data_IF_293261649802
#
_entry.id   IF_293261649802
#
_cell.length_a   1.000
_cell.length_b   1.000
_cell.length_c   1.000
_cell.angle_alpha   90.00
_cell.angle_beta   90.00
_cell.angle_gamma   90.00
#
_symmetry.space_group_name_H-M   'P 1'
#
loop_
_entity.id
_entity.type
_entity.pdbx_description
1 polymer ?
#
# COMPACT_ATOMS: atom_id res chain seq x y z
N UNK A 1 0.03 46.82 54.11
CA UNK A 1 -0.55 47.94 53.15
C UNK A 1 -0.27 47.46 51.65
N UNK A 2 -1.72 46.96 50.98
CA UNK A 2 -1.92 46.39 49.69
C UNK A 2 -2.52 47.01 49.25
N UNK A 3 -1.73 47.57 48.28
CA UNK A 3 -2.97 48.61 46.83
C UNK A 3 -3.19 47.49 45.65
N UNK A 4 -4.46 48.31 44.94
CA UNK A 4 -5.46 47.10 44.50
C UNK A 4 -5.21 46.43 43.45
N UNK A 5 -5.67 44.97 43.03
CA UNK A 5 -5.74 44.45 42.04
C UNK A 5 -6.74 45.11 40.82
N UNK A 6 -5.80 46.32 39.94
CA UNK A 6 -6.87 46.61 38.85
C UNK A 6 -6.59 47.39 37.43
N UNK A 7 -4.90 47.07 37.34
CA UNK A 7 -4.59 47.42 36.47
C UNK A 7 -4.04 45.93 35.15
N UNK A 8 -4.44 45.02 35.92
CA UNK A 8 -3.39 43.64 34.93
C UNK A 8 -4.95 43.11 33.56
N UNK A 9 -6.18 43.78 34.52
CA UNK A 9 -7.58 43.11 33.37
C UNK A 9 -7.46 43.80 31.99
N UNK A 10 -6.83 45.03 32.31
CA UNK A 10 -7.32 45.53 31.18
C UNK A 10 -6.44 45.72 29.96
N UNK A 11 -5.31 44.89 30.42
CA UNK A 11 -5.09 44.55 29.05
C UNK A 11 -5.42 42.90 28.31
N UNK A 12 -5.67 41.85 29.11
CA UNK A 12 -6.03 41.22 28.66
C UNK A 12 -7.44 41.12 27.77
N UNK A 13 -8.64 42.32 28.13
CA UNK A 13 -9.75 42.33 27.70
C UNK A 13 -9.22 43.32 27.13
N UNK A 14 -8.61 43.90 26.47
CA UNK A 14 -8.23 45.34 25.20
C UNK A 14 -7.14 43.92 24.15
N UNK A 15 -6.26 42.87 24.47
CA UNK A 15 -6.33 42.17 23.82
C UNK A 15 -7.38 41.18 23.03
N UNK A 16 -8.19 40.77 23.81
CA UNK A 16 -9.60 40.17 23.67
C UNK A 16 -10.76 40.85 22.64
N UNK A 17 -10.60 41.85 22.91
CA UNK A 17 -11.30 43.04 22.07
C UNK A 17 -10.80 43.33 20.98
N UNK A 18 -9.39 43.39 20.61
CA UNK A 18 -8.67 43.58 19.35
C UNK A 18 -8.93 42.63 18.83
N UNK A 19 -8.50 41.53 19.02
CA UNK A 19 -8.80 39.87 18.42
C UNK A 19 -9.96 39.61 17.77
N UNK A 20 -11.06 39.75 18.83
CA UNK A 20 -12.25 40.11 18.13
C UNK A 20 -12.61 40.97 17.13
N UNK A 21 -12.27 42.16 17.59
CA UNK A 21 -12.26 42.86 15.81
C UNK A 21 -11.55 42.57 14.91
N UNK A 22 -10.65 42.05 15.05
CA UNK A 22 -9.72 41.68 13.86
C UNK A 22 -10.14 40.56 13.23
N UNK A 23 -10.85 39.22 13.81
CA UNK A 23 -11.76 38.11 13.09
C UNK A 23 -13.08 39.21 12.55
N UNK A 24 -13.18 40.04 11.87
CA UNK A 24 -14.60 40.09 10.72
C UNK A 24 -13.71 40.25 9.66
N UNK A 25 -13.83 39.98 8.54
CA UNK A 25 -13.79 40.11 7.26
C UNK A 25 -12.25 40.18 6.50
N UNK A 26 -11.84 38.48 6.68
CA UNK A 26 -11.02 37.91 5.72
C UNK A 26 -12.03 36.80 5.24
N UNK A 27 -12.78 36.94 3.83
CA UNK A 27 -13.45 36.21 3.03
C UNK A 27 -12.47 35.32 2.33
N UNK A 28 -12.21 34.15 3.06
CA UNK A 28 -11.39 32.92 2.48
C UNK A 28 -12.87 31.84 1.73
N UNK A 29 -12.47 31.76 0.75
CA UNK A 29 -13.35 30.82 -0.25
C UNK A 29 -12.70 29.32 -0.14
N UNK A 30 -12.69 28.54 0.61
CA UNK A 30 -12.30 27.26 0.75
C UNK A 30 -13.72 26.77 0.91
N UNK A 31 -14.33 25.65 0.02
CA UNK A 31 -13.54 24.47 -0.73
C UNK A 31 -13.49 23.40 1.04
N UNK A 32 -14.47 22.30 1.13
CA UNK A 32 -14.05 21.18 1.71
C UNK A 32 -15.86 20.60 1.11
N UNK A 33 -16.05 19.51 0.67
CA UNK A 33 -16.15 18.50 0.86
C UNK A 33 -15.92 17.22 0.70
N UNK A 34 -15.37 17.00 1.37
CA UNK A 34 -14.80 15.35 2.14
C UNK A 34 -15.78 15.05 3.17
N UNK A 35 -16.36 13.96 3.19
CA UNK A 35 -17.81 13.67 3.55
C UNK A 35 -16.74 12.22 4.48
N UNK A 36 -16.38 12.48 5.63
CA UNK A 36 -15.87 12.05 6.58
C UNK A 36 -16.88 12.00 7.70
N UNK A 37 -17.29 10.70 8.52
CA UNK A 37 -18.21 10.19 9.34
C UNK A 37 -17.64 10.79 10.74
N UNK A 38 -18.17 12.22 11.03
CA UNK A 38 -18.07 12.36 12.77
C UNK A 38 -19.46 11.26 13.43
N UNK A 39 -18.43 10.61 14.69
CA UNK A 39 -19.56 9.97 15.76
C UNK A 39 -19.96 10.62 16.35
N UNK A 40 -21.98 10.54 16.60
CA UNK A 40 -22.20 11.36 17.87
C UNK A 40 -22.16 10.86 18.85
N UNK A 41 -21.58 10.65 19.98
CA UNK A 41 -21.46 10.28 21.24
C UNK A 41 -23.20 11.00 21.75
N UNK A 42 -24.43 10.18 21.80
CA UNK A 42 -25.32 10.03 23.22
C UNK A 42 -25.48 9.39 24.08
N UNK A 43 -25.51 10.22 25.11
CA UNK A 43 -24.99 10.21 26.60
C UNK A 43 -26.18 8.98 27.23
N UNK A 44 -25.23 8.08 27.35
CA UNK A 44 -25.55 7.22 29.32
C UNK A 44 -27.28 6.80 29.21
N UNK A 45 -27.13 5.74 28.87
CA UNK A 45 -27.83 4.60 29.98
C UNK A 45 -27.29 2.97 29.76
N UNK A 46 -27.40 3.23 30.90
CA UNK A 46 -26.68 1.15 31.00
C UNK A 46 -27.20 0.39 31.02
N UNK A 47 -27.22 -0.82 30.11
CA UNK A 47 -27.69 -2.47 30.24
C UNK A 47 -26.71 -3.01 29.71
N UNK A 48 -26.22 -3.98 30.55
CA UNK A 48 -25.20 -4.90 30.40
C UNK A 48 -26.08 -6.29 29.62
N UNK A 49 -25.94 -6.72 28.45
CA UNK A 49 -26.19 -7.95 28.45
C UNK A 49 -25.34 -8.46 26.89
N UNK A 50 -25.12 -10.24 27.63
CA UNK A 50 -23.91 -10.40 26.80
C UNK A 50 -23.70 -10.78 25.22
N UNK A 51 -22.32 -11.16 24.62
CA UNK A 51 -21.76 -12.01 23.48
C UNK A 51 -22.87 -12.86 23.62
N UNK A 52 -22.82 -12.48 21.59
CA UNK A 52 -23.50 -13.52 21.00
C UNK A 52 -22.40 -13.28 19.26
N UNK A 53 -21.43 -14.29 18.76
CA UNK A 53 -20.78 -14.07 17.97
C UNK A 53 -21.78 -14.76 16.81
N UNK A 54 -21.90 -13.79 15.56
CA UNK A 54 -22.78 -14.45 14.57
C UNK A 54 -21.59 -14.16 12.84
N UNK A 55 -21.18 -15.60 13.06
CA UNK A 55 -21.35 -15.17 11.47
C UNK A 55 -22.10 -14.88 10.51
N UNK A 56 -21.42 -13.71 9.73
CA UNK A 56 -21.93 -13.35 8.54
C UNK A 56 -21.89 -14.07 6.87
N UNK A 57 -22.64 -15.23 6.68
CA UNK A 57 -22.85 -16.27 5.81
C UNK A 57 -23.58 -15.36 5.10
N UNK A 58 -23.08 -14.64 3.44
CA UNK A 58 -24.10 -14.23 2.74
C UNK A 58 -24.57 -15.17 2.37
N UNK A 59 -26.05 -15.63 1.90
CA UNK A 59 -26.94 -16.34 1.16
C UNK A 59 -27.05 -15.15 -0.16
N UNK A 60 -27.38 -16.17 -1.33
CA UNK A 60 -27.73 -15.56 -2.28
C UNK A 60 -29.11 -14.85 -2.74
N UNK A 61 -29.67 -13.71 -3.28
CA UNK A 61 -30.61 -12.56 -3.44
C UNK A 61 -31.92 -13.76 -4.01
N UNK A 62 -32.76 -12.71 -3.10
CA UNK A 62 -34.46 -12.91 -3.34
C UNK A 62 -34.70 -11.61 -3.45
N UNK A 63 -35.73 -10.87 -4.34
CA UNK A 63 -35.91 -9.90 -3.95
C UNK A 63 -37.65 -10.14 -3.08
N UNK A 64 -37.42 -8.64 -2.13
CA UNK A 64 -38.90 -8.36 -1.67
C UNK A 64 -38.93 -7.43 -1.63
N UNK A 65 -39.97 -6.74 -2.11
CA UNK A 65 -40.41 -5.19 -2.37
C UNK A 65 -39.96 -4.62 -0.60
N UNK A 66 -39.62 -3.62 -0.84
CA UNK A 66 -39.31 -2.90 0.70
C UNK A 66 -39.49 -1.22 0.35
N UNK A 67 -41.25 -0.92 0.30
CA UNK A 67 -41.63 0.26 0.13
C UNK A 67 -40.73 1.63 1.41
N UNK A 68 -39.89 2.37 0.83
CA UNK A 68 -39.91 3.32 1.51
C UNK A 68 -40.57 4.82 1.06
N UNK A 69 -41.08 5.38 2.17
CA UNK A 69 -41.89 6.64 2.16
C UNK A 69 -40.92 7.80 1.97
N UNK A 70 -41.82 8.84 1.02
CA UNK A 70 -40.62 10.02 0.59
C UNK A 70 -41.62 10.66 1.70
N UNK A 71 -40.57 11.69 1.87
CA UNK A 71 -40.72 12.87 2.65
C UNK A 71 -40.32 14.17 1.72
N UNK A 72 -41.56 14.24 0.93
CA UNK A 72 -41.44 15.84 -0.03
C UNK A 72 -43.10 16.35 1.44
N UNK A 73 -42.53 17.71 2.22
CA UNK A 73 -43.29 18.57 2.80
C UNK A 73 -43.03 19.76 2.88
N UNK A 74 -42.25 20.04 2.87
CA UNK A 74 -41.44 21.57 3.09
C UNK A 74 -41.36 22.55 1.74
N UNK A 75 -41.59 22.20 0.62
CA UNK A 75 -41.65 23.33 -0.34
C UNK A 75 -42.33 23.19 -1.36
N UNK A 76 -43.50 23.13 -1.27
CA UNK A 76 -44.88 22.65 -2.00
C UNK A 76 -45.24 24.46 -1.15
N UNK A 77 -44.99 25.30 -0.53
CA UNK A 77 -46.15 26.10 -0.11
C UNK A 77 -44.93 27.83 -0.74
N UNK A 78 -44.42 28.18 -1.35
CA UNK A 78 -44.22 29.10 -1.47
C UNK A 78 -43.66 29.54 -2.65
N UNK A 79 -44.44 28.81 -4.16
CA UNK A 79 -44.72 29.42 -5.72
C UNK A 79 -45.91 29.02 -5.87
N UNK A 80 -47.34 29.55 -5.28
CA UNK A 80 -48.44 29.84 -6.01
C UNK A 80 -48.92 31.76 -5.87
N UNK A 81 -48.46 31.98 -7.01
CA UNK A 81 -48.71 32.92 -8.23
C UNK A 81 -47.99 33.56 -8.77
N UNK A 82 -47.81 33.61 -10.44
CA UNK A 82 -47.90 34.90 -11.34
C UNK A 82 -47.97 34.50 -12.47
N UNK A 83 -48.90 34.16 -13.28
CA UNK A 83 -49.82 33.82 -14.40
C UNK A 83 -49.39 35.30 -15.15
N UNK A 84 -48.77 35.39 -16.20
CA UNK A 84 -48.72 36.61 -17.24
C UNK A 84 -48.43 36.20 -19.23
N UNK A 85 -48.80 35.71 -19.72
CA UNK A 85 -48.56 35.76 -21.04
C UNK A 85 -47.71 37.01 -21.90
N UNK A 86 -47.08 36.34 -22.64
CA UNK A 86 -46.87 37.02 -23.42
C UNK A 86 -45.75 36.77 -25.23
N UNK A 87 -46.18 36.90 -25.72
CA UNK A 87 -45.79 36.30 -27.22
C UNK A 87 -44.55 36.15 -27.98
N UNK A 88 -43.53 35.39 -28.74
CA UNK A 88 -42.07 35.50 -29.09
C UNK A 88 -41.84 36.33 -29.32
N UNK A 89 -40.31 36.59 -28.95
CA UNK A 89 -38.95 37.34 -29.76
C UNK A 89 -37.82 36.21 -29.09
N UNK A 90 -36.90 35.78 -29.89
CA UNK A 90 -35.84 34.73 -29.10
C UNK A 90 -34.58 35.61 -29.31
N UNK A 91 -34.59 36.06 -28.00
CA UNK A 91 -33.57 36.42 -27.17
C UNK A 91 -33.37 35.64 -26.11
N UNK A 92 -32.23 34.96 -25.98
CA UNK A 92 -32.01 34.17 -24.42
C UNK A 92 -31.82 34.95 -23.27
N UNK A 93 -32.83 35.31 -22.66
CA UNK A 93 -32.48 36.12 -21.50
C UNK A 93 -32.23 34.66 -20.17
N UNK A 94 -31.25 35.10 -19.70
CA UNK A 94 -31.23 34.40 -18.20
C UNK A 94 -31.71 34.93 -17.46
N UNK A 95 -33.03 34.64 -16.78
CA UNK A 95 -32.95 34.83 -15.30
C UNK A 95 -32.57 34.02 -14.36
N UNK A 96 -31.50 34.98 -13.21
CA UNK A 96 -31.35 34.79 -12.20
C UNK A 96 -31.86 35.41 -11.19
N UNK A 97 -32.41 34.21 -10.46
CA UNK A 97 -32.73 34.33 -8.98
C UNK A 97 -31.62 34.94 -8.22
N UNK A 98 -31.05 35.63 -7.69
CA UNK A 98 -30.40 35.80 -6.57
C UNK A 98 -30.17 37.43 -6.67
N UNK A 99 -30.83 38.04 -5.26
CA UNK A 99 -30.56 39.43 -5.16
C UNK A 99 -29.21 39.47 -4.95
N UNK A 100 -28.57 40.56 -5.60
CA UNK A 100 -27.91 41.69 -5.62
C UNK A 100 -27.59 42.75 -6.19
N UNK A 101 -27.44 44.07 -6.55
CA UNK A 101 -27.22 45.11 -6.90
C UNK A 101 -26.09 44.81 -7.36
N UNK A 102 -25.27 45.20 -8.50
CA UNK A 102 -24.89 45.96 -9.45
C UNK A 102 -24.43 46.02 -11.43
N UNK A 103 -25.15 46.51 -12.10
CA UNK A 103 -25.10 46.61 -13.55
C UNK A 103 -23.88 46.51 -13.65
N UNK A 104 -22.98 44.78 -14.18
CA UNK A 104 -22.00 45.03 -15.54
C UNK A 104 -22.32 43.46 -16.05
N UNK A 105 -22.41 43.64 -17.30
CA UNK A 105 -22.38 43.16 -18.45
C UNK A 105 -22.98 41.72 -18.42
N UNK A 106 -24.37 41.83 -18.26
CA UNK A 106 -24.89 40.61 -19.09
C UNK A 106 -24.54 39.60 -20.25
N UNK A 107 -23.30 38.63 -19.97
CA UNK A 107 -22.98 37.99 -20.64
C UNK A 107 -23.53 36.78 -21.77
N UNK A 108 -24.22 37.57 -22.87
CA UNK A 108 -25.23 36.63 -23.67
C UNK A 108 -24.25 35.52 -24.48
N UNK A 109 -25.05 34.35 -24.82
CA UNK A 109 -24.05 32.80 -25.11
C UNK A 109 -24.37 33.49 -26.77
N UNK A 110 -23.00 33.50 -27.74
CA UNK A 110 -23.46 33.58 -29.09
C UNK A 110 -23.15 32.22 -29.76
N UNK A 111 -23.95 31.49 -29.73
CA UNK A 111 -23.56 30.17 -30.56
C UNK A 111 -23.54 30.56 -32.28
N UNK A 112 -22.92 29.73 -32.61
CA UNK A 112 -22.25 29.54 -34.00
C UNK A 112 -23.16 28.79 -34.52
N UNK A 113 -24.03 28.11 -34.14
CA UNK A 113 -25.41 26.89 -34.83
C UNK A 113 -26.57 26.84 -33.16
N UNK A 114 -27.27 27.12 -33.79
CA UNK A 114 -28.61 26.96 -33.32
C UNK A 114 -29.51 25.19 -33.32
N UNK A 115 -29.77 24.20 -32.89
CA UNK A 115 -31.05 23.26 -33.16
C UNK A 115 -31.54 23.45 -31.81
N UNK A 116 -32.88 23.59 -31.86
CA UNK A 116 -34.38 24.03 -31.40
C UNK A 116 -34.34 22.55 -30.80
N UNK A 117 -34.83 21.39 -31.22
CA UNK A 117 -34.67 20.34 -30.69
C UNK A 117 -33.90 19.13 -31.12
N UNK A 118 -33.49 18.90 -29.90
CA UNK A 118 -31.89 17.79 -29.90
C UNK A 118 -32.43 16.64 -30.88
N UNK A 119 -34.02 16.03 -30.67
CA UNK A 119 -34.33 14.76 -31.35
C UNK A 119 -34.93 14.77 -32.67
N UNK A 120 -35.90 16.18 -32.96
CA UNK A 120 -36.42 16.41 -34.27
C UNK A 120 -35.34 16.77 -35.61
N UNK A 121 -34.27 17.56 -34.93
CA UNK A 121 -33.34 17.87 -35.63
C UNK A 121 -31.84 16.94 -35.91
N UNK A 122 -32.27 15.57 -35.60
CA UNK A 122 -30.99 14.55 -35.20
C UNK A 122 -30.83 14.25 -36.96
N UNK A 123 -31.16 14.67 -37.92
CA UNK A 123 -30.81 14.47 -39.36
C UNK A 123 -29.60 15.58 -39.73
N UNK A 124 -29.91 16.87 -39.66
CA UNK A 124 -29.69 17.67 -39.55
C UNK A 124 -28.12 17.86 -38.81
N UNK A 125 -28.42 17.64 -37.42
CA UNK A 125 -26.87 17.67 -36.83
C UNK A 125 -26.24 16.84 -37.20
N UNK A 126 -26.73 15.26 -37.40
CA UNK A 126 -25.50 14.35 -37.85
C UNK A 126 -25.15 14.49 -38.99
N UNK A 127 -25.56 15.66 -40.13
CA UNK A 127 -24.50 15.74 -41.42
C UNK A 127 -23.88 16.40 -41.17
N UNK A 128 -24.55 17.95 -40.42
CA UNK A 128 -23.76 19.24 -40.42
C UNK A 128 -22.33 19.56 -39.22
N UNK A 129 -22.70 18.50 -38.47
CA UNK A 129 -21.66 18.09 -37.36
C UNK A 129 -20.78 16.92 -37.83
N UNK A 130 -20.50 16.79 -38.59
CA UNK A 130 -19.71 15.40 -39.09
C UNK A 130 -18.49 15.75 -39.54
N UNK A 131 -17.58 14.83 -38.65
CA UNK A 131 -16.52 15.26 -38.59
C UNK A 131 -15.59 16.98 -38.17
N UNK A 132 -16.60 17.44 -37.31
CA UNK A 132 -16.36 18.49 -36.47
C UNK A 132 -16.14 18.52 -35.04
N UNK A 133 -14.59 19.13 -34.61
CA UNK A 133 -14.52 19.36 -33.10
C UNK A 133 -14.83 20.06 -32.77
N UNK A 134 -15.47 20.70 -31.36
CA UNK A 134 -15.87 21.88 -30.69
C UNK A 134 -16.63 21.79 -29.44
N UNK A 135 -17.16 22.47 -28.93
CA UNK A 135 -17.86 22.90 -27.28
C UNK A 135 -19.55 23.26 -28.22
N UNK A 136 -20.36 22.26 -27.20
CA UNK A 136 -21.91 22.40 -27.50
C UNK A 136 -22.22 22.72 -25.87
N UNK A 137 -23.44 23.24 -25.86
CA UNK A 137 -24.59 23.54 -24.80
C UNK A 137 -25.77 22.67 -25.24
N UNK A 138 -26.09 22.35 -24.48
CA UNK A 138 -27.40 21.58 -24.17
C UNK A 138 -28.35 21.91 -23.17
N UNK A 139 -29.49 22.79 -23.45
CA UNK A 139 -30.37 23.23 -22.86
C UNK A 139 -32.01 22.50 -22.46
N UNK A 140 -31.59 22.55 -21.51
CA UNK A 140 -33.22 21.72 -21.05
C UNK A 140 -34.39 22.96 -21.70
N UNK A 141 -35.26 22.49 -22.10
CA UNK A 141 -36.62 23.30 -23.01
C UNK A 141 -37.80 23.47 -20.92
N UNK A 142 -37.79 22.56 -20.29
CA UNK A 142 -38.86 22.65 -19.31
C UNK A 142 -38.35 22.93 -18.18
N UNK A 143 -36.74 23.25 -17.94
CA UNK A 143 -36.45 23.95 -16.39
C UNK A 143 -35.33 24.99 -16.61
N UNK A 144 -34.95 24.82 -17.70
CA UNK A 144 -33.86 25.90 -18.31
C UNK A 144 -32.40 25.82 -17.96
N UNK A 145 -32.04 24.31 -17.02
CA UNK A 145 -30.76 24.15 -17.06
C UNK A 145 -29.68 23.73 -18.27
N UNK A 146 -28.60 23.99 -17.98
CA UNK A 146 -27.84 23.96 -18.93
C UNK A 146 -26.71 23.07 -18.73
N UNK A 147 -26.02 22.50 -19.61
CA UNK A 147 -24.92 21.14 -19.62
C UNK A 147 -23.93 22.03 -20.90
N UNK A 148 -22.51 21.76 -20.67
CA UNK A 148 -21.43 22.47 -21.38
C UNK A 148 -20.76 20.89 -21.75
N UNK A 149 -20.65 20.94 -22.51
CA UNK A 149 -19.20 19.67 -23.21
C UNK A 149 -18.57 19.87 -24.32
N UNK A 150 -17.55 19.69 -24.38
CA UNK A 150 -16.82 19.56 -25.70
C UNK A 150 -16.83 17.18 -26.48
N UNK A 151 -16.50 17.77 -27.61
CA UNK A 151 -16.43 16.79 -28.59
C UNK A 151 -14.94 16.70 -29.64
N UNK A 152 -13.92 15.89 -29.59
CA UNK A 152 -13.34 15.53 -31.10
C UNK A 152 -14.37 15.64 -32.03
N UNK A 153 -15.37 14.73 -32.08
CA UNK A 153 -16.21 14.54 -32.77
C UNK A 153 -17.99 14.83 -32.11
N UNK A 154 -18.11 16.03 -32.75
CA UNK A 154 -20.07 16.41 -32.69
C UNK A 154 -20.79 15.95 -32.60
N UNK A 155 -21.29 15.05 -34.40
CA UNK A 155 -22.22 14.16 -34.40
C UNK A 155 -22.12 13.32 -34.28
N UNK A 156 -20.66 12.67 -33.42
CA UNK A 156 -20.63 10.93 -32.57
C UNK A 156 -21.29 11.35 -31.31
N UNK A 157 -21.09 12.43 -31.15
CA UNK A 157 -21.52 12.62 -29.33
C UNK A 157 -22.87 12.72 -29.26
N UNK A 158 -23.52 13.64 -30.67
CA UNK A 158 -25.02 14.04 -30.27
C UNK A 158 -25.79 12.52 -30.86
N UNK A 159 -24.91 11.57 -31.47
CA UNK A 159 -25.73 10.09 -31.60
C UNK A 159 -25.66 9.52 -30.67
N UNK A 160 -25.05 9.89 -29.46
CA UNK A 160 -24.59 8.93 -28.47
C UNK A 160 -26.00 9.34 -27.26
N UNK A 161 -26.31 10.91 -27.17
CA UNK A 161 -26.99 11.50 -26.49
C UNK A 161 -28.60 10.70 -27.21
N UNK A 162 -28.61 10.73 -28.28
CA UNK A 162 -30.12 10.65 -28.62
C UNK A 162 -30.50 9.00 -28.65
N UNK A 163 -29.00 8.05 -28.44
CA UNK A 163 -29.55 6.80 -28.07
C UNK A 163 -29.65 6.19 -26.53
N UNK A 164 -30.65 5.66 -26.64
CA UNK A 164 -31.29 5.21 -25.39
C UNK A 164 -30.86 3.55 -24.64
N UNK A 165 -29.92 2.95 -25.56
CA UNK A 165 -28.97 1.82 -25.34
C UNK A 165 -27.79 2.77 -24.80
N UNK A 166 -27.25 4.02 -24.91
CA UNK A 166 -26.26 4.42 -24.50
C UNK A 166 -26.50 5.00 -23.42
N UNK A 167 -27.63 5.79 -23.49
CA UNK A 167 -28.12 6.41 -21.78
C UNK A 167 -28.30 5.76 -20.77
N UNK A 168 -28.73 4.27 -21.19
CA UNK A 168 -29.18 3.41 -20.18
C UNK A 168 -28.21 2.09 -19.53
N UNK A 169 -26.53 2.78 -20.12
CA UNK A 169 -25.74 1.88 -19.83
C UNK A 169 -25.32 2.05 -18.55
N UNK A 170 -24.84 1.45 -17.50
CA UNK A 170 -24.41 1.36 -16.23
C UNK A 170 -22.92 2.06 -16.24
N UNK A 171 -22.46 1.95 -17.45
CA UNK A 171 -21.26 3.29 -17.01
C UNK A 171 -21.34 4.47 -17.53
N UNK A 172 -22.52 4.91 -18.09
CA UNK A 172 -22.94 6.40 -18.05
C UNK A 172 -23.70 6.66 -16.97
N UNK A 173 -24.53 6.02 -16.69
CA UNK A 173 -25.63 6.50 -15.81
C UNK A 173 -25.10 7.58 -14.55
N UNK A 174 -24.56 7.60 -13.84
CA UNK A 174 -23.96 8.74 -13.14
C UNK A 174 -23.81 9.87 -13.67
N UNK A 175 -23.85 10.20 -14.75
CA UNK A 175 -23.69 11.33 -15.97
C UNK A 175 -24.59 12.58 -15.33
N UNK A 176 -25.34 13.53 -14.62
CA UNK A 176 -26.23 14.29 -14.69
C UNK A 176 -27.10 14.52 -15.40
N UNK A 177 -26.15 14.80 -17.09
CA UNK A 177 -26.94 15.25 -18.35
C UNK A 177 -27.67 13.54 -19.02
N UNK A 178 -26.83 12.54 -18.58
CA UNK A 178 -27.57 11.63 -19.19
C UNK A 178 -28.91 11.29 -18.19
N UNK A 179 -28.11 11.69 -16.83
CA UNK A 179 -30.21 11.63 -16.10
C UNK A 179 -31.18 12.31 -16.51
N UNK A 180 -30.88 13.17 -16.52
CA UNK A 180 -31.64 14.77 -17.29
C UNK A 180 -32.17 14.07 -18.58
N UNK A 181 -31.68 13.81 -19.61
CA UNK A 181 -32.12 13.08 -21.19
C UNK A 181 -32.82 12.33 -21.41
N UNK A 182 -32.68 11.15 -19.80
CA UNK A 182 -33.69 10.17 -19.98
C UNK A 182 -34.47 10.80 -18.86
N UNK A 183 -34.38 11.49 -17.92
CA UNK A 183 -36.04 11.88 -16.94
C UNK A 183 -36.71 12.97 -17.81
N UNK A 184 -36.35 13.67 -18.94
CA UNK A 184 -37.15 14.56 -19.72
C UNK A 184 -37.40 14.77 -21.24
N UNK A 185 -36.61 13.64 -21.58
CA UNK A 185 -36.88 13.19 -22.65
C UNK A 185 -35.01 13.99 -23.85
N UNK A 186 -35.28 13.51 -24.85
CA UNK A 186 -34.22 14.28 -25.63
C UNK A 186 -34.72 15.33 -26.14
N UNK A 187 -36.11 14.93 -27.03
CA UNK A 187 -37.01 15.88 -27.85
C UNK A 187 -37.42 17.33 -26.59
N UNK A 188 -37.41 17.65 -25.27
CA UNK A 188 -37.26 18.41 -24.78
C UNK A 188 -35.28 19.31 -24.40
N UNK A 189 -34.87 19.19 -25.10
CA UNK A 189 -33.32 19.66 -25.32
C UNK A 189 -33.11 20.31 -26.45
N UNK A 190 -32.39 21.63 -26.50
CA UNK A 190 -32.12 22.40 -27.53
C UNK A 190 -30.82 22.47 -27.22
N UNK A 191 -30.17 22.36 -28.84
CA UNK A 191 -28.48 21.97 -28.81
C UNK A 191 -27.82 23.36 -29.60
N UNK A 192 -27.11 24.19 -28.86
CA UNK A 192 -26.13 25.37 -29.51
C UNK A 192 -24.55 24.62 -29.48
N UNK A 193 -24.14 24.96 -30.41
CA UNK A 193 -22.51 24.60 -31.15
C UNK A 193 -22.33 26.04 -30.74
N UNK A 194 -21.24 26.08 -29.74
CA UNK A 194 -20.72 26.93 -29.10
C UNK A 194 -19.41 27.64 -29.47
N UNK A 195 -18.41 26.93 -30.28
CA UNK A 195 -17.31 27.10 -30.79
C UNK A 195 -16.78 25.74 -31.49
N UNK A 196 -16.30 25.97 -32.47
CA UNK A 196 -15.51 24.91 -33.22
C UNK A 196 -13.96 25.10 -33.02
N UNK A 197 -13.31 23.69 -32.19
CA UNK A 197 -11.96 23.51 -31.74
C UNK A 197 -11.23 22.49 -31.77
N UNK A 198 -9.83 23.22 -31.87
CA UNK A 198 -9.25 21.46 -32.52
C UNK A 198 -8.67 21.08 -31.26
N UNK A 199 -8.66 19.67 -31.30
CA UNK A 199 -8.64 18.39 -30.08
C UNK A 199 -7.79 18.84 -28.93
N UNK A 200 -6.64 19.39 -29.51
CA UNK A 200 -5.74 19.97 -28.07
C UNK A 200 -6.63 21.35 -27.27
N UNK A 201 -6.95 21.29 -27.78
CA UNK A 201 -7.63 23.43 -26.89
C UNK A 201 -9.15 22.84 -26.84
N UNK A 202 -9.66 21.35 -26.50
CA UNK A 202 -11.23 21.48 -26.73
C UNK A 202 -11.56 21.58 -24.46
N UNK A 203 -10.51 21.14 -23.73
CA UNK A 203 -10.59 20.99 -23.10
C UNK A 203 -10.48 22.57 -22.38
N UNK A 204 -9.70 23.29 -22.31
CA UNK A 204 -9.32 25.09 -22.43
C UNK A 204 -10.71 25.43 -22.09
N UNK A 205 -11.23 25.02 -23.84
CA UNK A 205 -12.47 26.02 -24.15
C UNK A 205 -13.35 25.44 -23.54
N UNK A 206 -13.93 24.02 -23.17
CA UNK A 206 -14.73 23.49 -22.34
C UNK A 206 -14.98 24.39 -21.01
N UNK A 207 -13.74 24.61 -20.01
CA UNK A 207 -13.65 25.06 -18.96
C UNK A 207 -13.70 26.43 -19.47
N UNK A 208 -13.38 26.91 -19.53
CA UNK A 208 -13.94 28.48 -20.34
C UNK A 208 -15.24 29.00 -20.01
N UNK A 209 -15.90 27.97 -20.93
CA UNK A 209 -17.43 28.17 -20.87
C UNK A 209 -17.96 27.88 -19.72
N UNK A 210 -17.53 26.39 -18.75
CA UNK A 210 -18.44 26.11 -17.51
C UNK A 210 -17.61 27.23 -16.59
N UNK A 211 -16.49 27.85 -16.72
CA UNK A 211 -16.21 28.45 -15.76
C UNK A 211 -17.23 30.24 -15.61
N UNK A 212 -17.66 30.62 -16.92
CA UNK A 212 -18.65 31.88 -17.39
C UNK A 212 -19.78 31.71 -17.14
N UNK A 213 -19.85 30.25 -17.45
CA UNK A 213 -21.84 30.28 -17.39
C UNK A 213 -22.33 29.46 -16.28
N UNK A 214 -21.26 28.74 -15.39
CA UNK A 214 -22.08 27.87 -14.85
C UNK A 214 -23.06 27.02 -14.54
N UNK A 215 -23.05 26.00 -15.72
CA UNK A 215 -24.00 25.46 -16.38
C UNK A 215 -24.53 23.48 -15.00
N UNK A 216 -25.88 23.97 -14.61
CA UNK A 216 -26.09 22.96 -13.41
C UNK A 216 -26.24 22.04 -13.64
N UNK A 217 -26.03 21.12 -14.87
CA UNK A 217 -25.70 19.35 -14.85
C UNK A 217 -24.41 19.54 -15.21
N UNK A 218 -23.40 20.19 -15.23
CA UNK A 218 -21.88 19.75 -14.85
C UNK A 218 -21.22 20.04 -13.53
N UNK A 219 -20.84 18.65 -12.90
CA UNK A 219 -20.48 18.83 -11.61
C UNK A 219 -19.18 19.41 -11.35
N UNK A 220 -18.35 19.36 -11.96
CA UNK A 220 -17.27 19.83 -11.97
C UNK A 220 -16.91 21.14 -12.56
N UNK A 221 -16.39 22.18 -11.64
CA UNK A 221 -15.84 23.58 -12.19
C UNK A 221 -15.02 23.35 -13.78
N UNK A 222 -14.41 22.38 -13.93
CA UNK A 222 -13.68 22.57 -14.91
C UNK A 222 -13.53 21.17 -15.37
N UNK A 223 -13.78 21.45 -17.08
CA UNK A 223 -13.70 20.50 -18.54
C UNK A 223 -12.37 19.25 -18.02
N UNK A 224 -12.45 18.57 -17.53
CA UNK A 224 -11.68 17.58 -17.14
C UNK A 224 -11.71 16.58 -18.23
N UNK A 225 -10.69 15.93 -18.85
CA UNK A 225 -10.44 14.86 -19.59
C UNK A 225 -8.92 13.61 -18.44
N UNK A 226 -10.12 12.50 -18.41
CA UNK A 226 -9.06 11.22 -17.39
C UNK A 226 -8.03 11.06 -18.31
N UNK A 227 -7.92 11.19 -19.80
CA UNK A 227 -7.14 10.87 -20.25
C UNK A 227 -5.50 11.25 -20.59
N UNK A 228 -4.15 11.15 -20.08
CA UNK A 228 -3.10 11.35 -19.29
C UNK A 228 -3.10 11.86 -17.75
N UNK A 229 -4.20 11.19 -16.75
CA UNK A 229 -4.14 11.83 -15.59
C UNK A 229 -3.68 10.53 -14.90
N UNK A 230 -2.41 11.54 -14.27
CA UNK A 230 -2.20 10.63 -12.77
C UNK A 230 -2.06 10.87 -11.84
N UNK A 231 -2.71 9.89 -10.79
CA UNK A 231 -2.87 10.16 -9.48
C UNK A 231 -2.02 10.85 -8.74
N UNK A 232 -2.33 12.02 -8.02
CA UNK A 232 -1.41 12.32 -6.89
C UNK A 232 -0.62 10.98 -6.19
N UNK A 233 0.71 11.23 -5.22
CA UNK A 233 1.13 10.71 -4.37
C UNK A 233 0.42 10.26 -3.14
N UNK A 234 -0.46 11.09 -2.53
CA UNK A 234 -1.71 10.81 -1.80
C UNK A 234 -2.36 9.80 -2.32
N UNK A 235 -2.67 10.20 -3.43
CA UNK A 235 -4.26 9.23 -3.61
C UNK A 235 -3.30 7.72 -4.48
N UNK A 236 -2.34 7.65 -4.70
CA UNK A 236 -1.92 5.89 -4.89
C UNK A 236 -1.41 5.42 -3.43
N UNK A 237 -0.61 6.47 -2.35
CA UNK A 237 -1.00 5.93 -1.24
C UNK A 237 -2.14 5.32 -0.55
N UNK A 238 -3.21 6.23 -0.26
CA UNK A 238 -4.38 5.87 -0.12
C UNK A 238 -5.00 4.78 -0.85
N UNK A 239 -5.25 4.36 -2.09
CA UNK A 239 -5.42 3.41 -3.01
C UNK A 239 -4.43 2.24 -2.59
N UNK A 240 -3.36 2.01 -2.11
CA UNK A 240 -2.21 1.37 -2.14
C UNK A 240 -2.97 0.37 -0.76
N UNK A 241 -3.16 1.30 0.66
CA UNK A 241 -3.31 1.04 2.05
C UNK A 241 -5.13 0.37 1.70
N UNK A 242 -6.24 0.87 0.73
CA UNK A 242 -7.06 0.40 0.77
C UNK A 242 -7.23 -0.92 0.27
N UNK A 243 -5.95 -1.53 -0.82
CA UNK A 243 -5.63 -2.55 -1.65
C UNK A 243 -5.01 -3.52 -0.59
N UNK A 244 -4.56 -3.21 0.59
CA UNK A 244 -3.90 -4.22 1.54
C UNK A 244 -4.91 -5.33 1.93
N UNK A 245 -6.11 -4.94 2.28
CA UNK A 245 -6.95 -5.84 3.22
C UNK A 245 -7.81 -6.51 2.03
N UNK A 246 -7.49 -6.17 0.47
CA UNK A 246 -8.08 -7.15 -0.39
C UNK A 246 -7.89 -8.60 -0.34
N UNK A 247 -8.93 -9.24 0.12
CA UNK A 247 -8.91 -11.03 0.21
C UNK A 247 -9.69 -11.61 -1.35
N UNK A 248 -8.90 -12.05 -1.37
CA UNK A 248 -9.87 -12.95 -2.56
C UNK A 248 -10.34 -13.81 -2.47
N UNK A 249 -11.65 -14.02 -2.98
CA UNK A 249 -12.51 -15.33 -2.79
C UNK A 249 -11.85 -16.32 -3.12
N UNK A 250 -12.29 -17.74 -1.92
CA UNK A 250 -11.54 -19.10 -2.08
C UNK A 250 -11.76 -19.94 -3.61
N UNK A 251 -13.13 -19.61 -4.04
CA UNK A 251 -12.78 -19.73 -5.92
C UNK A 251 -11.94 -18.82 -7.30
N UNK A 252 -11.74 -17.51 -6.51
CA UNK A 252 -10.82 -16.92 -7.02
C UNK A 252 -9.36 -17.23 -7.25
N UNK A 253 -9.09 -17.59 -6.16
CA UNK A 253 -7.69 -18.18 -5.27
C UNK A 253 -7.19 -19.27 -6.01
N UNK A 254 -8.60 -20.27 -6.29
CA UNK A 254 -8.70 -21.66 -6.56
C UNK A 254 -7.99 -21.66 -8.32
N UNK A 255 -8.68 -20.31 -8.70
CA UNK A 255 -8.40 -20.55 -10.40
C UNK A 255 -7.06 -19.74 -10.86
N UNK A 256 -6.89 -18.79 -9.68
CA UNK A 256 -5.27 -18.35 -9.59
C UNK A 256 -4.20 -19.23 -9.32
N UNK A 257 -4.36 -20.21 -8.77
CA UNK A 257 -3.51 -21.43 -8.36
C UNK A 257 -3.85 -22.52 -9.67
N UNK A 258 -4.62 -23.25 -10.33
CA UNK A 258 -4.80 -23.18 -11.27
C UNK A 258 -3.72 -22.84 -12.72
N UNK A 259 -4.15 -21.30 -12.53
CA UNK A 259 -3.32 -20.98 -13.68
C UNK A 259 -1.61 -20.95 -13.58
N UNK A 260 -1.46 -20.88 -12.52
CA UNK A 260 0.29 -21.20 -11.87
C UNK A 260 0.66 -21.92 -11.79
N UNK A 261 0.22 -23.07 -12.36
CA UNK A 261 0.88 -24.57 -12.32
C UNK A 261 1.74 -24.92 -13.57
N UNK A 262 2.72 -25.71 -13.61
CA UNK A 262 3.32 -25.99 -14.83
C UNK A 262 3.82 -24.88 -15.30
N UNK A 263 4.20 -24.91 -16.65
CA UNK A 263 4.55 -24.21 -17.46
C UNK A 263 4.31 -22.70 -17.36
N UNK A 264 3.33 -22.81 -16.72
CA UNK A 264 2.17 -21.23 -17.00
C UNK A 264 2.93 -20.36 -15.29
N UNK A 265 3.91 -21.49 -14.37
CA UNK A 265 4.52 -21.04 -13.75
C UNK A 265 5.28 -19.79 -14.02
N UNK A 266 5.70 -18.74 -13.53
CA UNK A 266 6.88 -17.96 -13.69
C UNK A 266 8.13 -17.92 -13.67
N UNK A 267 8.65 -18.91 -12.20
CA UNK A 267 9.20 -20.08 -11.58
C UNK A 267 9.84 -21.06 -12.98
N UNK A 268 8.72 -21.72 -13.49
CA UNK A 268 8.87 -22.75 -14.19
C UNK A 268 10.13 -23.02 -14.87
N UNK A 269 10.87 -24.42 -14.94
CA UNK A 269 12.38 -24.36 -15.30
C UNK A 269 13.59 -23.17 -14.73
N UNK A 270 13.15 -22.62 -13.81
CA UNK A 270 14.36 -21.54 -13.52
C UNK A 270 15.00 -21.79 -12.02
N UNK A 271 15.95 -22.02 -12.30
CA UNK A 271 16.84 -22.43 -10.68
C UNK A 271 17.48 -20.96 -9.93
N UNK A 272 16.63 -21.45 -8.92
CA UNK A 272 17.53 -19.86 -7.49
C UNK A 272 19.26 -19.33 -8.15
N UNK A 273 19.82 -18.45 -8.22
CA UNK A 273 20.92 -18.09 -8.42
C UNK A 273 21.53 -18.93 -7.13
N UNK A 274 22.82 -19.29 -7.15
CA UNK A 274 23.45 -19.47 -5.94
C UNK A 274 23.66 -18.33 -4.29
N UNK A 275 23.42 -17.02 -4.32
CA UNK A 275 23.18 -15.83 -3.58
C UNK A 275 21.89 -16.32 -2.94
N UNK A 276 20.66 -16.42 -4.20
CA UNK A 276 19.32 -16.73 -3.84
C UNK A 276 19.24 -18.36 -2.82
N UNK A 277 20.07 -18.91 -3.59
CA UNK A 277 20.37 -20.08 -2.48
C UNK A 277 20.60 -20.19 -0.70
N UNK A 278 21.81 -18.94 -1.05
CA UNK A 278 22.67 -18.52 0.08
C UNK A 278 21.27 -17.82 1.51
N UNK A 279 20.71 -17.25 0.92
CA UNK A 279 19.60 -15.67 1.26
C UNK A 279 18.44 -17.04 1.77
N UNK A 280 17.97 -17.90 0.91
CA UNK A 280 17.26 -18.71 1.45
C UNK A 280 17.44 -19.75 2.51
N UNK A 281 18.71 -20.41 2.68
CA UNK A 281 19.32 -21.20 3.91
C UNK A 281 19.42 -20.21 5.41
N UNK A 282 20.08 -18.77 4.72
CA UNK A 282 19.82 -18.00 5.65
C UNK A 282 19.18 -17.94 6.92
N UNK A 283 17.67 -17.58 5.69
CA UNK A 283 15.99 -17.28 6.07
C UNK A 283 15.25 -18.59 6.85
N UNK A 284 15.77 -19.47 6.43
CA UNK A 284 15.63 -20.91 6.72
C UNK A 284 16.12 -21.19 8.09
N UNK A 285 17.64 -21.30 8.17
CA UNK A 285 18.32 -21.71 9.46
C UNK A 285 17.61 -21.13 10.41
N UNK A 286 17.03 -21.90 11.22
CA UNK A 286 16.82 -21.07 13.08
C UNK A 286 17.93 -20.36 13.40
N UNK A 287 19.15 -21.25 13.55
CA UNK A 287 20.11 -21.06 14.59
C UNK A 287 21.72 -21.43 13.76
N UNK A 288 22.40 -19.96 13.70
CA UNK A 288 23.18 -19.86 13.26
C UNK A 288 24.37 -20.66 14.62
N UNK A 289 25.39 -21.05 13.59
CA UNK A 289 26.98 -21.89 14.13
C UNK A 289 27.86 -20.80 14.41
N UNK A 290 28.21 -21.05 15.17
CA UNK A 290 29.64 -20.32 15.98
C UNK A 290 30.62 -21.40 15.59
N UNK A 291 32.02 -20.79 15.23
CA UNK A 291 33.04 -21.66 14.95
C UNK A 291 34.41 -21.35 15.64
N UNK A 292 34.49 -22.23 16.98
CA UNK A 292 35.97 -21.20 17.70
C UNK A 292 36.89 -21.90 17.27
N UNK A 293 38.64 -21.66 17.67
CA UNK A 293 39.71 -22.47 17.66
C UNK A 293 39.47 -23.18 18.88
N UNK A 294 40.61 -23.77 19.12
CA UNK A 294 40.73 -24.54 20.87
C UNK A 294 41.08 -23.31 21.86
N UNK A 295 41.38 -22.28 21.54
CA UNK A 295 41.39 -21.16 22.18
C UNK A 295 39.69 -20.16 22.75
N UNK A 296 39.06 -21.02 22.27
CA UNK A 296 37.81 -20.13 21.96
C UNK A 296 38.12 -18.71 21.65
N UNK A 297 38.79 -18.69 20.21
CA UNK A 297 38.18 -17.32 19.64
C UNK A 297 37.48 -17.01 18.47
N UNK A 298 36.57 -16.69 18.09
CA UNK A 298 35.54 -16.90 17.25
C UNK A 298 36.16 -17.00 16.03
N UNK A 299 36.38 -17.92 14.65
CA UNK A 299 36.53 -17.74 13.53
C UNK A 299 35.42 -17.15 12.82
N UNK A 300 34.53 -17.98 12.84
CA UNK A 300 33.80 -17.73 11.57
C UNK A 300 32.05 -17.92 12.41
N UNK A 301 30.79 -17.86 11.07
CA UNK A 301 29.67 -17.86 12.06
C UNK A 301 28.67 -18.60 10.54
N UNK A 302 28.79 -19.87 10.66
CA UNK A 302 27.53 -20.34 9.53
C UNK A 302 26.59 -20.24 9.70
N UNK A 303 25.44 -19.81 8.67
CA UNK A 303 24.27 -20.17 8.66
C UNK A 303 23.23 -21.26 8.98
N UNK A 304 23.57 -21.95 9.02
CA UNK A 304 23.13 -23.51 9.87
C UNK A 304 24.14 -24.42 9.97
N UNK A 305 23.67 -25.24 11.13
CA UNK A 305 24.05 -26.91 11.45
C UNK A 305 24.23 -27.84 10.01
N UNK A 306 23.16 -27.32 9.17
CA UNK A 306 22.88 -28.85 8.30
C UNK A 306 24.06 -27.93 7.09
N UNK A 307 24.51 -26.13 6.49
CA UNK A 307 25.06 -26.03 5.47
C UNK A 307 26.95 -26.51 6.19
N UNK A 308 27.22 -26.32 7.52
CA UNK A 308 28.64 -26.72 8.04
C UNK A 308 28.36 -28.38 7.73
N UNK A 309 27.42 -29.08 7.93
CA UNK A 309 27.31 -30.33 8.22
C UNK A 309 28.05 -31.12 6.50
N UNK A 310 27.46 -30.09 5.59
CA UNK A 310 27.78 -30.68 4.10
C UNK A 310 28.55 -30.43 3.55
N UNK A 311 28.80 -28.91 4.00
CA UNK A 311 30.62 -28.34 3.76
C UNK A 311 31.67 -29.12 4.33
N UNK A 312 31.84 -29.80 5.75
CA UNK A 312 32.68 -30.27 6.26
C UNK A 312 32.86 -32.06 6.14
N UNK A 313 31.99 -32.46 5.40
CA UNK A 313 31.17 -33.85 5.08
C UNK A 313 31.11 -34.42 6.76
N UNK A 314 30.50 -34.30 7.24
CA UNK A 314 30.33 -34.86 8.62
C UNK A 314 28.32 -34.37 8.91
N UNK A 315 27.81 -36.05 9.75
CA UNK A 315 26.60 -35.96 10.04
C UNK A 315 26.22 -35.01 10.58
N UNK A 316 25.15 -34.77 10.40
CA UNK A 316 24.17 -33.57 10.93
C UNK A 316 24.27 -34.46 12.14
N UNK A 317 23.39 -35.10 13.01
CA UNK A 317 23.44 -35.60 14.06
C UNK A 317 24.36 -35.54 14.89
N UNK A 318 25.91 -35.87 14.78
CA UNK A 318 26.83 -35.79 15.40
C UNK A 318 27.34 -34.51 15.53
N UNK A 319 27.27 -33.32 14.94
CA UNK A 319 27.38 -31.61 14.95
C UNK A 319 26.78 -31.38 16.08
N UNK A 320 25.46 -31.83 16.22
CA UNK A 320 24.30 -31.34 17.12
C UNK A 320 24.58 -32.06 18.52
N UNK A 321 25.26 -33.12 18.62
CA UNK A 321 25.16 -33.66 20.18
C UNK A 321 26.51 -33.56 20.27
N UNK A 322 27.40 -32.34 19.42
CA UNK A 322 28.82 -31.67 19.97
C UNK A 322 28.41 -30.81 20.66
N UNK A 323 27.58 -29.94 20.24
CA UNK A 323 26.90 -28.27 20.10
C UNK A 323 26.55 -28.74 21.70
N UNK A 324 25.29 -29.53 21.97
CA UNK A 324 24.85 -30.38 23.21
C UNK A 324 25.94 -30.19 24.37
N UNK A 325 26.68 -31.31 23.84
CA UNK A 325 27.94 -31.58 25.06
C UNK A 325 28.57 -30.86 25.02
N UNK A 326 29.38 -29.68 24.64
CA UNK A 326 29.99 -28.14 24.86
C UNK A 326 31.45 -29.03 24.29
N UNK A 327 31.66 -30.10 23.12
CA UNK A 327 32.66 -30.78 23.55
C UNK A 327 33.83 -30.54 21.78
N UNK A 328 35.41 -30.43 22.29
CA UNK A 328 36.00 -30.15 21.05
C UNK A 328 35.34 -31.31 19.33
N UNK A 329 35.30 -30.83 18.89
CA UNK A 329 35.12 -31.42 17.93
C UNK A 329 36.88 -31.33 16.81
N UNK A 330 36.74 -32.91 16.28
CA UNK A 330 37.86 -32.58 15.33
C UNK A 330 39.28 -32.32 15.83
N UNK A 331 39.08 -32.95 17.26
CA UNK A 331 40.67 -31.98 18.05
C UNK A 331 41.15 -30.74 17.91
N UNK A 332 40.33 -29.78 17.47
CA UNK A 332 40.39 -28.24 17.43
C UNK A 332 39.44 -27.13 17.48
N UNK A 333 38.46 -27.69 17.23
CA UNK A 333 37.38 -26.71 16.84
C UNK A 333 36.29 -26.95 17.66
N UNK A 334 35.84 -25.41 18.43
CA UNK A 334 34.43 -25.58 19.50
C UNK A 334 33.24 -25.19 18.26
N UNK A 335 32.15 -26.26 18.34
CA UNK A 335 30.57 -25.51 17.47
C UNK A 335 29.72 -25.04 18.67
N UNK A 336 29.48 -23.94 18.49
CA UNK A 336 28.46 -23.87 19.39
C UNK A 336 26.76 -23.21 18.00
N UNK A 337 26.07 -23.04 18.93
CA UNK A 337 24.70 -22.05 18.54
C UNK A 337 24.12 -20.86 19.26
N UNK A 338 25.20 -20.84 20.16
CA UNK A 338 25.00 -19.70 21.29
C UNK A 338 26.50 -18.96 20.90
N UNK A 339 27.02 -17.58 20.88
CA UNK A 339 28.03 -16.85 21.27
C UNK A 339 29.05 -17.31 22.52
N UNK A 340 29.78 -17.53 22.31
CA UNK A 340 30.33 -17.25 24.02
C UNK A 340 30.59 -16.19 24.85
N UNK A 341 30.82 -14.99 23.84
CA UNK A 341 30.29 -13.77 24.08
C UNK A 341 29.90 -12.53 22.90
N UNK A 342 29.07 -11.40 22.69
CA UNK A 342 28.73 -11.02 22.15
C UNK A 342 29.53 -9.90 21.58
N UNK A 343 30.15 -9.28 22.35
CA UNK A 343 30.98 -9.10 21.53
C UNK A 343 32.29 -9.22 20.56
N UNK A 344 32.31 -10.73 20.17
CA UNK A 344 33.20 -11.09 19.61
C UNK A 344 32.63 -10.69 18.28
N UNK A 345 34.80 -10.41 17.50
CA UNK A 345 33.97 -10.30 16.09
C UNK A 345 35.02 -11.83 15.53
N UNK A 346 33.79 -12.04 14.35
CA UNK A 346 34.69 -13.31 13.66
C UNK A 346 36.26 -12.60 13.18
N UNK A 347 37.01 -13.94 13.01
CA UNK A 347 38.48 -13.24 12.45
C UNK A 347 37.68 -13.68 10.32
N UNK A 348 37.17 -14.62 10.38
CA UNK A 348 36.55 -14.44 8.94
C UNK A 348 35.21 -14.05 8.95
N UNK A 349 35.17 -12.72 8.00
CA UNK A 349 33.90 -12.05 8.04
C UNK A 349 32.75 -13.18 7.25
N UNK A 350 33.17 -13.75 5.91
CA UNK A 350 32.26 -14.16 5.77
C UNK A 350 32.78 -15.48 5.39
N UNK A 351 31.59 -16.60 5.47
CA UNK A 351 32.01 -18.44 5.44
C UNK A 351 32.04 -18.40 3.96
N UNK A 352 31.86 -17.66 2.79
CA UNK A 352 32.20 -17.78 1.40
C UNK A 352 33.40 -18.03 0.95
N UNK A 353 33.96 -16.95 2.15
CA UNK A 353 35.27 -16.41 1.50
C UNK A 353 36.35 -17.50 1.32
N UNK A 354 37.65 -17.08 0.57
CA UNK A 354 38.39 -18.62 0.48
C UNK A 354 39.30 -18.77 1.61
N UNK A 355 39.37 -17.63 2.77
CA UNK A 355 39.85 -18.22 4.08
C UNK A 355 38.92 -18.95 4.78
N UNK A 356 37.95 -18.61 4.70
CA UNK A 356 36.67 -19.80 5.03
C UNK A 356 36.78 -21.69 4.43
N UNK A 357 37.41 -21.67 3.37
CA UNK A 357 37.26 -22.71 2.70
C UNK A 357 38.39 -23.41 3.32
N UNK A 358 39.53 -22.59 3.32
CA UNK A 358 40.84 -23.38 3.90
C UNK A 358 40.61 -23.25 5.17
N UNK A 359 39.71 -22.71 5.85
CA UNK A 359 39.11 -23.65 7.14
C UNK A 359 38.35 -24.66 7.13
N UNK A 360 37.65 -24.74 6.35
CA UNK A 360 36.89 -26.11 6.15
C UNK A 360 37.66 -27.39 5.77
N UNK A 361 38.74 -27.11 4.84
CA UNK A 361 39.43 -28.19 4.58
C UNK A 361 40.71 -28.80 5.48
N UNK A 362 40.56 -27.82 6.11
CA UNK A 362 41.69 -28.12 7.11
C UNK A 362 40.67 -28.85 8.32
N UNK A 363 38.92 -28.77 8.80
CA UNK A 363 38.06 -29.45 9.40
C UNK A 363 38.33 -30.75 8.84
N UNK A 364 38.11 -30.64 7.24
CA UNK A 364 37.79 -32.08 6.41
C UNK A 364 38.99 -33.06 7.09
N UNK A 365 40.28 -32.63 6.86
CA UNK A 365 41.62 -33.32 6.93
C UNK A 365 41.55 -34.16 8.53
N UNK A 366 40.71 -33.28 9.38
CA UNK A 366 40.96 -33.48 10.66
C UNK A 366 40.08 -34.68 11.17
N UNK A 367 39.04 -34.96 10.10
CA UNK A 367 38.42 -35.82 10.41
C UNK A 367 38.19 -37.47 11.13
N UNK A 368 39.22 -38.50 10.95
CA UNK A 368 39.94 -39.02 11.86
C UNK A 368 40.20 -39.14 13.40
N UNK A 369 40.32 -37.78 13.40
CA UNK A 369 40.33 -36.78 14.82
C UNK A 369 38.97 -37.50 15.69
N UNK A 370 38.85 -38.38 16.39
CA UNK A 370 37.28 -38.69 17.55
C UNK A 370 37.71 -38.18 18.55
N UNK A 371 38.99 -37.56 19.60
CA UNK A 371 39.08 -37.19 20.91
C UNK A 371 40.23 -37.22 20.63
N UNK A 372 41.21 -35.67 20.61
CA UNK A 372 42.67 -35.54 20.96
C UNK A 372 42.66 -35.46 22.44
N UNK A 373 43.97 -35.45 22.49
CA UNK A 373 44.29 -35.18 23.71
C UNK A 373 45.70 -34.08 23.72
N UNK A 374 45.19 -32.75 24.91
CA UNK A 374 46.14 -32.06 25.53
C UNK A 374 47.06 -32.66 26.42
N UNK A 375 48.35 -32.26 25.69
CA UNK A 375 49.37 -32.96 27.00
C UNK A 375 50.35 -31.39 27.43
N UNK A 376 50.18 -31.30 28.60
CA UNK A 376 50.61 -30.51 30.01
C UNK A 376 51.77 -30.57 30.53
N UNK A 377 52.89 -29.55 31.07
CA UNK A 377 53.57 -30.14 32.41
C UNK A 377 52.85 -30.13 33.38
N UNK A 378 53.53 -30.35 34.35
CA UNK A 378 53.21 -30.30 36.32
C UNK A 378 52.79 -28.58 36.27
N UNK A 379 53.47 -27.60 35.76
CA UNK A 379 53.12 -26.04 35.85
C UNK A 379 52.18 -26.13 35.17
N UNK A 380 51.27 -26.69 34.18
CA UNK A 380 50.34 -26.14 33.16
C UNK A 380 50.57 -25.65 31.51
N UNK A 381 52.10 -25.96 31.23
CA UNK A 381 52.30 -25.37 30.25
C UNK A 381 52.00 -25.62 29.11
N UNK A 382 51.76 -25.64 28.28
CA UNK A 382 51.15 -26.85 26.78
C UNK A 382 52.59 -27.01 26.11
N UNK A 383 52.80 -28.77 26.36
CA UNK A 383 53.76 -29.17 25.62
C UNK A 383 53.05 -29.83 24.01
N UNK A 384 51.73 -30.27 24.32
CA UNK A 384 51.55 -30.80 22.52
C UNK A 384 50.28 -31.54 22.80
N UNK A 385 49.71 -31.40 21.33
CA UNK A 385 48.30 -32.23 20.93
C UNK A 385 48.58 -33.24 20.06
N UNK A 386 47.77 -34.36 20.56
CA UNK A 386 47.95 -35.82 19.99
C UNK A 386 46.71 -35.77 19.38
N UNK A 387 46.56 -36.80 18.20
CA UNK A 387 45.22 -36.60 17.69
C UNK A 387 44.45 -37.96 18.56
N UNK A 388 45.16 -38.50 19.90
CA UNK A 388 44.00 -39.40 20.26
C UNK A 388 45.27 -40.13 21.33
N UNK A 389 44.63 -41.11 22.54
CA UNK A 389 45.04 -41.42 23.43
C UNK A 389 46.50 -42.67 22.61
N UNK A 390 46.14 -43.08 22.05
CA UNK A 390 46.94 -44.19 21.23
C UNK A 390 48.43 -43.43 20.67
N UNK A 391 47.94 -42.03 20.27
CA UNK A 391 49.16 -40.97 20.08
C UNK A 391 50.08 -40.53 20.94
N UNK A 392 49.46 -40.52 21.60
CA UNK A 392 50.27 -39.54 22.97
C UNK A 392 50.54 -40.86 23.55
N UNK A 393 50.31 -42.15 23.23
CA UNK A 393 51.01 -43.36 24.69
C UNK A 393 52.10 -43.37 23.43
N UNK A 394 52.14 -43.28 22.34
CA UNK A 394 53.91 -44.24 21.20
C UNK A 394 54.64 -42.65 21.62
N UNK A 395 54.01 -41.48 21.77
CA UNK A 395 55.07 -40.54 22.31
C UNK A 395 55.41 -40.70 23.55
N UNK A 396 54.74 -40.72 24.59
CA UNK A 396 55.05 -40.27 25.70
C UNK A 396 55.61 -42.30 26.69
N UNK A 397 55.06 -42.81 25.94
CA UNK A 397 55.75 -43.76 26.39
C UNK A 397 54.59 -44.78 27.62
N UNK A 398 53.68 -43.71 28.03
CA UNK A 398 52.51 -44.22 28.95
C UNK A 398 51.50 -45.00 28.23
N UNK A 399 50.75 -45.90 29.35
CA UNK A 399 50.25 -46.57 28.87
C UNK A 399 48.58 -45.97 28.69
N UNK A 400 47.69 -46.60 27.30
CA UNK A 400 46.56 -46.12 27.10
C UNK A 400 45.63 -46.18 28.00
N UNK A 401 45.43 -47.01 28.76
CA UNK A 401 44.40 -46.72 30.11
C UNK A 401 44.74 -45.61 31.23
N UNK A 402 46.01 -45.44 31.57
CA UNK A 402 46.72 -44.38 32.18
C UNK A 402 46.03 -42.77 31.88
N UNK A 403 46.75 -43.17 30.54
CA UNK A 403 46.39 -41.39 29.95
C UNK A 403 44.68 -41.39 29.55
N UNK A 404 43.87 -42.59 29.04
CA UNK A 404 42.63 -42.00 29.14
C UNK A 404 42.04 -41.68 30.88
N UNK A 405 42.63 -42.31 31.47
CA UNK A 405 41.80 -42.28 32.88
C UNK A 405 42.14 -40.78 33.08
N UNK A 406 43.55 -40.54 33.25
CA UNK A 406 43.73 -39.02 33.19
C UNK A 406 43.41 -38.17 32.90
N UNK A 407 43.04 -37.82 31.15
CA UNK A 407 42.67 -36.96 30.38
C UNK A 407 41.06 -37.12 30.82
N UNK A 408 39.99 -37.50 31.65
CA UNK A 408 39.05 -37.55 31.93
C UNK A 408 38.66 -36.59 32.87
N UNK A 409 39.87 -36.91 34.19
CA UNK A 409 40.02 -35.72 35.32
C UNK A 409 40.42 -34.77 34.97
N UNK A 410 41.27 -34.54 34.36
CA UNK A 410 42.11 -33.85 34.26
C UNK A 410 43.57 -33.45 35.30
N UNK A 411 43.84 -34.92 35.36
CA UNK A 411 44.79 -35.64 36.72
C UNK A 411 46.10 -35.34 36.22
N UNK A 412 46.89 -35.24 37.07
CA UNK A 412 48.54 -35.45 36.35
C UNK A 412 49.34 -36.72 36.93
N UNK A 413 49.88 -37.37 35.74
CA UNK A 413 50.69 -38.54 35.98
C UNK A 413 52.05 -38.28 35.36
N UNK A 414 53.07 -38.84 35.96
CA UNK A 414 54.38 -38.78 36.10
C UNK A 414 55.10 -37.74 35.14
N UNK A 415 54.53 -36.60 35.82
CA UNK A 415 54.83 -34.94 35.43
C UNK A 415 54.36 -34.36 34.39
N UNK A 416 52.84 -35.19 33.86
CA UNK A 416 51.94 -34.70 32.53
C UNK A 416 50.57 -34.70 33.65
N UNK A 417 50.14 -33.12 32.73
CA UNK A 417 48.61 -33.51 32.83
C UNK A 417 48.01 -33.64 31.32
N UNK A 418 47.17 -34.45 31.11
CA UNK A 418 46.10 -35.01 30.31
C UNK A 418 44.91 -33.99 30.13
N UNK A 419 44.34 -33.81 29.16
CA UNK A 419 43.45 -33.15 28.65
C UNK A 419 42.63 -33.60 26.97
N UNK A 420 41.54 -33.55 27.64
CA UNK A 420 40.77 -33.83 26.15
C UNK A 420 40.15 -32.46 25.81
N UNK A 421 40.38 -31.23 26.50
CA UNK A 421 39.85 -30.27 26.21
C UNK A 421 40.92 -29.30 26.43
N UNK A 422 41.05 -28.56 25.54
CA UNK A 422 42.46 -27.14 25.80
C UNK A 422 42.46 -26.22 27.00
N UNK A 423 42.87 -26.45 28.12
CA UNK A 423 43.37 -25.53 29.29
C UNK A 423 43.69 -24.51 28.70
N UNK A 424 43.52 -23.45 29.30
CA UNK A 424 43.82 -21.75 29.54
C UNK A 424 45.28 -21.39 30.11
#
# INVERSE_FOLDING_TARGET
>A
MVLPLKTTLSWELLIIILLEFYIILVKMYNFEQSADYLEIILNKKKKIISWVTSETRRSPAKAEDIVRVIIYSLIYLFNKNFNFYKKAIYSVRFYYSFNNKNNEDKKELKPIKVYTNLKENKADILKEQKDKSGVYCLINKIDGHTYIGSSINLASRMKNYLNNTFLKNKKNSNMPIVRALLKYDQSNFSLLILEYVEAENLTIRETFYIVNFIPYYNVLKQGYSSLGYKHTEETKKLLSELGKNRVHSEKTKALISRALIGENNPFYNKSHSTEGKIRMIEATSAYPVYIYNSYKKLLVIFPSVLTLSKLINSNHPTIINVIKEQTIFRGEWYITNIPYNLSDIPIISDWSSKECKDLVNSIKSNSHIKKAVFVYDANRKFIGKYEGVTDAQKALKINHSTIKKYASINGVYNGYIFSYERLN
#
